data_IF_103035429028
#
_entry.id   IF_103035429028
#
_cell.length_a   1.000
_cell.length_b   1.000
_cell.length_c   1.000
_cell.angle_alpha   90.00
_cell.angle_beta   90.00
_cell.angle_gamma   90.00
#
_symmetry.space_group_name_H-M   'P 1'
#
loop_
_entity.id
_entity.type
_entity.pdbx_description
1 polymer ?
#
# COMPACT_ATOMS: atom_id res chain seq x y z
N UNK A 1 -24.76 17.24 13.87
CA UNK A 1 -24.70 15.67 13.75
C UNK A 1 -24.63 14.88 12.67
N UNK A 2 -25.41 15.58 10.90
CA UNK A 2 -25.71 14.73 10.37
C UNK A 2 -23.66 14.45 9.47
N UNK A 3 -22.79 15.20 9.69
CA UNK A 3 -21.80 15.19 8.80
C UNK A 3 -20.94 13.87 9.60
N UNK A 4 -20.84 14.31 10.96
CA UNK A 4 -20.55 12.85 11.87
C UNK A 4 -20.89 11.32 11.61
N UNK A 5 -22.34 11.36 11.66
CA UNK A 5 -22.83 10.31 11.34
C UNK A 5 -22.44 9.68 10.00
N UNK A 6 -22.43 10.35 8.96
CA UNK A 6 -21.79 10.10 7.70
C UNK A 6 -20.50 9.82 7.53
N UNK A 7 -19.84 10.55 8.28
CA UNK A 7 -18.71 10.30 8.31
C UNK A 7 -17.92 8.91 8.67
N UNK A 8 -18.84 8.61 10.00
CA UNK A 8 -18.40 7.35 10.37
C UNK A 8 -19.09 5.87 9.91
N UNK A 9 -20.17 6.48 8.82
CA UNK A 9 -20.51 5.12 8.22
C UNK A 9 -19.57 4.93 6.98
N UNK A 10 -19.26 6.51 6.53
CA UNK A 10 -18.45 5.70 5.57
C UNK A 10 -17.26 5.26 5.52
N UNK A 11 -16.37 5.87 6.49
CA UNK A 11 -15.05 5.04 7.12
C UNK A 11 -15.45 3.96 7.99
N UNK A 12 -16.13 2.83 7.55
CA UNK A 12 -16.79 1.90 8.39
C UNK A 12 -16.53 2.22 10.01
N UNK A 13 -16.81 2.70 10.71
CA UNK A 13 -16.76 2.79 12.10
C UNK A 13 -18.18 2.40 12.40
N UNK A 14 -19.16 2.75 11.69
CA UNK A 14 -21.06 2.19 11.81
C UNK A 14 -20.88 1.41 10.90
N UNK A 15 -22.01 0.73 10.85
CA UNK A 15 -22.31 -0.27 9.55
C UNK A 15 -21.39 -1.26 9.38
N UNK A 16 -21.86 -2.39 8.15
CA UNK A 16 -21.12 -3.49 7.90
C UNK A 16 -20.00 -2.81 7.91
N UNK A 17 -18.70 -4.05 8.69
CA UNK A 17 -17.56 -3.61 8.32
C UNK A 17 -16.57 -4.28 6.97
N UNK A 18 -15.45 -4.53 6.94
CA UNK A 18 -14.97 -4.77 5.83
C UNK A 18 -14.56 -6.33 6.53
N UNK A 19 -14.28 -7.30 5.57
CA UNK A 19 -14.09 -8.58 5.86
C UNK A 19 -12.19 -8.33 6.33
N UNK A 20 -11.62 -7.93 5.69
CA UNK A 20 -9.82 -7.82 6.23
C UNK A 20 -9.64 -6.58 6.14
N UNK A 21 -8.69 -6.46 7.16
CA UNK A 21 -7.82 -5.23 7.31
C UNK A 21 -7.16 -4.13 6.48
N UNK A 22 -6.77 -5.10 5.15
CA UNK A 22 -6.18 -4.55 4.06
C UNK A 22 -7.44 -3.85 3.21
N UNK A 23 -8.59 -3.97 3.31
CA UNK A 23 -9.96 -3.38 2.97
C UNK A 23 -9.87 -2.39 3.43
N UNK A 24 -9.78 -2.05 4.30
CA UNK A 24 -9.75 -1.16 5.41
C UNK A 24 -8.70 0.48 4.72
N UNK A 25 -7.66 -0.56 4.73
CA UNK A 25 -6.55 0.30 4.32
C UNK A 25 -6.70 1.06 2.44
N UNK A 26 -7.11 -0.13 2.11
CA UNK A 26 -7.61 0.18 0.22
C UNK A 26 -8.42 0.92 0.34
N UNK A 27 -9.59 1.07 1.46
CA UNK A 27 -10.87 1.87 1.03
C UNK A 27 -9.93 3.25 1.69
N UNK A 28 -9.64 3.25 2.72
CA UNK A 28 -9.07 4.65 3.05
C UNK A 28 -7.69 5.39 2.35
N UNK A 29 -7.47 4.81 1.64
CA UNK A 29 -6.42 4.63 0.47
C UNK A 29 -5.14 4.89 1.40
N UNK A 30 -4.44 5.84 2.37
CA UNK A 30 -3.92 5.28 3.56
C UNK A 30 -4.21 5.50 4.78
N UNK A 31 -3.73 5.26 5.97
CA UNK A 31 -3.87 5.01 7.41
C UNK A 31 -3.11 5.39 7.85
N UNK A 32 -2.76 7.02 8.82
CA UNK A 32 -1.90 7.34 9.43
C UNK A 32 -1.29 6.33 10.51
N UNK A 33 -0.02 5.72 10.94
CA UNK A 33 0.76 4.52 11.32
C UNK A 33 2.03 5.41 12.51
N UNK A 34 1.89 6.80 12.26
CA UNK A 34 3.03 6.94 13.00
C UNK A 34 3.04 6.04 14.72
N UNK A 35 1.75 6.42 15.66
CA UNK A 35 1.66 5.27 16.51
C UNK A 35 0.99 3.69 16.13
N UNK A 36 2.14 2.90 15.61
CA UNK A 36 1.56 1.44 15.56
C UNK A 36 0.31 0.96 16.22
N UNK A 37 0.21 0.96 17.01
CA UNK A 37 -0.49 0.33 18.23
C UNK A 37 -2.19 0.95 17.90
N UNK A 38 -2.11 1.90 17.86
CA UNK A 38 -2.95 2.78 17.16
C UNK A 38 -3.91 2.57 15.87
N UNK A 39 -2.99 2.89 15.27
CA UNK A 39 -3.44 2.43 13.97
C UNK A 39 -3.74 1.04 13.98
N UNK A 40 -3.36 0.23 14.39
CA UNK A 40 -3.61 -1.52 14.05
C UNK A 40 -5.27 -1.65 15.05
N UNK A 41 -5.55 -1.07 15.71
CA UNK A 41 -7.06 -0.91 16.83
C UNK A 41 -7.86 -0.45 15.58
N UNK A 42 -7.27 0.60 15.20
CA UNK A 42 -8.27 1.35 14.13
C UNK A 42 -8.56 0.33 13.01
N UNK A 43 -7.55 -0.14 12.41
CA UNK A 43 -8.21 -1.64 11.02
C UNK A 43 -9.00 -2.20 11.99
N UNK A 44 -8.69 -3.14 13.27
CA UNK A 44 -9.30 -4.23 13.70
C UNK A 44 -10.83 -3.25 14.05
N UNK A 45 -11.03 -2.15 14.60
CA UNK A 45 -12.39 -1.52 14.43
C UNK A 45 -13.06 -1.47 13.75
N UNK A 46 -12.83 -1.45 12.17
CA UNK A 46 -13.54 -1.25 10.72
C UNK A 46 -13.43 -2.85 10.25
N UNK A 47 -12.83 -3.42 10.10
CA UNK A 47 -12.77 -4.99 10.07
C UNK A 47 -13.33 -6.37 11.37
N UNK A 48 -14.11 -7.31 10.25
CA UNK A 48 -13.81 -8.71 10.67
C UNK A 48 -12.73 -8.99 11.77
N UNK A 49 -11.48 -8.71 11.42
CA UNK A 49 -10.64 -9.08 11.77
C UNK A 49 -9.95 -8.25 12.89
N UNK A 50 -10.76 -8.36 14.19
CA UNK A 50 -10.61 -7.22 15.21
C UNK A 50 -9.69 -8.07 16.27
N UNK A 51 -8.94 -8.93 15.77
CA UNK A 51 -7.86 -9.31 16.66
C UNK A 51 -6.37 -8.78 15.92
N UNK A 52 -5.58 -8.26 16.99
CA UNK A 52 -4.40 -7.84 16.78
C UNK A 52 -3.13 -8.62 15.99
N UNK A 53 -3.53 -9.59 16.40
CA UNK A 53 -2.30 -10.66 15.60
C UNK A 53 -2.60 -11.27 13.96
N UNK A 54 -4.42 -10.76 14.16
CA UNK A 54 -4.32 -11.02 12.00
C UNK A 54 -4.23 -9.35 12.16
N UNK A 55 -3.87 -8.66 12.29
CA UNK A 55 -3.65 -7.24 11.57
C UNK A 55 -1.98 -7.47 11.62
N UNK A 56 -1.19 -7.65 12.95
CA UNK A 56 -0.07 -7.98 12.55
C UNK A 56 0.59 -8.87 11.59
N UNK A 57 -0.30 -9.82 11.52
CA UNK A 57 0.03 -11.06 10.36
C UNK A 57 0.50 -10.33 8.81
N UNK A 58 -0.88 -9.75 8.83
CA UNK A 58 -0.99 -8.67 7.82
C UNK A 58 0.23 -7.72 7.37
N UNK A 59 0.94 -7.65 8.52
CA UNK A 59 1.42 -6.41 8.34
C UNK A 59 3.18 -7.09 8.13
N UNK A 60 3.07 -8.49 8.43
CA UNK A 60 4.61 -9.36 8.81
C UNK A 60 4.51 -9.64 7.40
N UNK A 61 3.43 -10.24 6.71
CA UNK A 61 3.24 -11.08 5.13
C UNK A 61 3.81 -10.37 4.07
N UNK A 62 3.06 -8.67 4.61
CA UNK A 62 3.50 -7.68 3.28
C UNK A 62 2.03 -7.10 2.64
N UNK A 63 0.80 -7.80 3.14
CA UNK A 63 -0.27 -7.30 2.78
C UNK A 63 -1.12 -5.96 2.88
N UNK A 64 -0.21 -5.34 3.91
CA UNK A 64 -0.30 -4.09 4.76
C UNK A 64 0.75 -3.87 4.64
N UNK A 65 1.47 -2.89 3.97
CA UNK A 65 2.89 -1.93 4.42
C UNK A 65 3.01 -0.72 5.06
N UNK A 66 4.00 -0.24 5.73
CA UNK A 66 3.90 1.03 6.54
C UNK A 66 5.02 1.91 5.71
N UNK A 67 5.15 3.04 5.13
CA UNK A 67 6.08 3.84 5.01
C UNK A 67 5.69 5.74 5.20
N UNK A 68 6.98 6.17 5.14
CA UNK A 68 6.74 7.94 4.94
C UNK A 68 5.92 8.03 3.33
N UNK A 69 5.23 8.62 3.09
CA UNK A 69 3.72 8.54 2.08
C UNK A 69 3.50 10.07 2.06
N UNK A 70 2.21 9.94 3.19
CA UNK A 70 1.56 11.82 3.13
C UNK A 70 2.21 11.96 4.15
N UNK A 71 2.40 13.22 4.23
CA UNK A 71 2.91 14.04 5.55
C UNK A 71 4.32 13.87 5.83
N UNK A 72 4.84 14.72 6.21
CA UNK A 72 6.46 13.74 6.93
C UNK A 72 5.85 12.80 8.07
N UNK A 73 4.99 11.72 7.57
CA UNK A 73 4.51 10.25 8.76
C UNK A 73 4.69 9.75 8.49
N UNK A 74 4.51 7.99 8.98
CA UNK A 74 4.51 7.15 8.68
C UNK A 74 2.61 6.70 8.25
N UNK A 75 2.73 6.25 7.77
CA UNK A 75 1.46 5.64 7.26
C UNK A 75 1.46 3.83 6.67
N UNK A 76 0.06 3.17 7.01
CA UNK A 76 -0.21 2.11 6.02
C UNK A 76 -1.01 2.47 5.05
N UNK A 77 -0.40 1.35 3.99
CA UNK A 77 -0.27 1.37 2.64
C UNK A 77 -0.53 0.09 2.20
N UNK A 78 -1.41 0.13 0.54
CA UNK A 78 -1.27 -1.31 0.16
C UNK A 78 0.03 -1.50 -0.26
N UNK A 79 0.13 -2.76 -0.75
CA UNK A 79 1.68 -2.94 -1.87
C UNK A 79 1.59 -2.66 -2.91
N UNK A 80 -0.02 -3.10 -3.86
CA UNK A 80 -0.07 -2.54 -5.14
C UNK A 80 0.24 -0.99 -5.25
N UNK A 81 0.02 0.06 -4.45
CA UNK A 81 -0.37 0.98 -4.05
C UNK A 81 0.75 1.78 -3.64
N UNK A 82 1.75 1.54 -3.04
CA UNK A 82 2.52 2.17 -2.57
C UNK A 82 4.05 2.98 -3.43
N UNK A 83 3.86 2.14 -4.58
CA UNK A 83 4.93 3.10 -5.55
C UNK A 83 4.03 4.59 -6.09
N UNK A 84 3.40 4.21 -6.99
CA UNK A 84 2.44 5.37 -7.66
C UNK A 84 2.11 6.31 -6.27
N UNK A 85 1.89 5.66 -4.95
CA UNK A 85 1.52 7.08 -3.76
C UNK A 85 2.82 7.88 -3.61
N UNK A 86 4.31 6.79 -3.56
CA UNK A 86 5.08 7.62 -3.19
C UNK A 86 5.44 8.49 -4.39
N UNK A 87 5.79 8.26 -5.79
CA UNK A 87 5.89 8.76 -6.82
C UNK A 87 4.71 10.22 -6.28
N UNK A 88 4.06 10.34 -6.59
CA UNK A 88 3.29 11.50 -6.85
C UNK A 88 3.11 12.40 -5.61
N UNK A 89 3.85 11.60 -3.70
CA UNK A 89 3.39 12.34 -3.11
C UNK A 89 4.99 12.76 -2.02
N UNK A 90 5.62 12.02 -2.14
CA UNK A 90 7.32 12.05 -1.75
C UNK A 90 7.94 13.26 -1.91
N UNK A 91 8.10 13.79 -3.71
CA UNK A 91 8.68 15.17 -3.73
C UNK A 91 8.25 16.65 -2.96
N UNK A 92 6.94 16.32 -2.65
CA UNK A 92 6.44 17.31 -2.03
C UNK A 92 6.39 17.26 -0.43
N UNK A 93 6.52 15.95 0.24
CA UNK A 93 6.91 15.75 1.59
C UNK A 93 8.09 15.69 2.00
N UNK A 94 9.38 15.25 0.73
CA UNK A 94 10.52 15.74 1.07
C UNK A 94 10.76 17.06 0.84
N UNK A 95 10.54 18.27 0.03
CA UNK A 95 10.38 19.90 0.24
C UNK A 95 10.03 20.50 1.36
N UNK A 96 9.49 19.56 2.11
CA UNK A 96 8.54 20.03 3.28
C UNK A 96 9.39 19.89 4.53
N UNK A 97 10.57 18.88 4.30
CA UNK A 97 11.30 19.00 5.31
C UNK A 97 12.69 19.30 5.30
N UNK A 98 12.79 19.75 4.32
CA UNK A 98 14.44 19.88 3.67
C UNK A 98 15.26 21.00 4.83
N UNK A 99 14.35 21.81 5.16
CA UNK A 99 14.76 22.67 6.23
C UNK A 99 15.90 22.50 7.51
N UNK A 100 15.02 20.88 7.99
CA UNK A 100 15.54 19.83 8.66
C UNK A 100 16.47 19.26 8.37
N UNK A 101 16.41 18.95 7.13
CA UNK A 101 17.57 18.17 6.55
C UNK A 101 19.04 18.92 6.40
N UNK A 102 18.89 20.19 6.02
CA UNK A 102 20.09 21.06 5.83
C UNK A 102 20.57 21.38 7.59
N UNK A 103 19.36 22.09 8.39
CA UNK A 103 19.99 22.09 9.79
C UNK A 103 20.71 20.86 10.71
N UNK A 104 20.29 19.95 9.78
CA UNK A 104 21.13 18.75 10.08
C UNK A 104 22.53 18.02 9.86
N UNK A 105 22.64 18.82 8.54
CA UNK A 105 24.01 18.59 7.97
C UNK A 105 23.70 17.22 7.20
N UNK A 106 22.80 17.33 6.24
CA UNK A 106 22.01 16.09 5.48
C UNK A 106 21.50 16.42 4.38
N UNK A 107 23.18 16.60 3.72
CA UNK A 107 23.08 17.68 2.15
C UNK A 107 22.42 16.05 0.85
N UNK A 108 22.68 16.95 -0.08
CA UNK A 108 22.11 16.06 -1.46
C UNK A 108 23.40 14.79 -0.74
N UNK A 109 24.68 14.72 -1.26
CA UNK A 109 25.83 13.92 -1.69
C UNK A 109 25.69 12.59 0.28
N UNK A 110 25.50 13.26 1.25
CA UNK A 110 24.76 12.14 2.49
C UNK A 110 23.68 11.79 2.38
N UNK A 111 22.30 12.23 1.49
CA UNK A 111 21.66 11.65 1.16
C UNK A 111 21.80 10.28 -0.11
N UNK A 112 22.57 10.62 -1.29
CA UNK A 112 22.87 9.91 -2.26
C UNK A 112 23.57 8.36 -2.01
N UNK A 113 24.85 9.12 -0.77
CA UNK A 113 25.31 7.73 -0.18
C UNK A 113 24.35 7.17 0.81
N UNK A 114 23.47 7.47 1.19
CA UNK A 114 22.44 6.50 1.74
C UNK A 114 21.59 5.50 1.55
N UNK A 115 21.58 6.33 0.15
CA UNK A 115 20.56 5.41 -0.88
C UNK A 115 21.86 4.62 -1.15
N UNK A 116 22.80 4.88 -2.04
CA UNK A 116 23.87 3.52 -2.50
C UNK A 116 23.80 1.99 -1.48
N UNK A 117 24.21 2.79 -0.20
CA UNK A 117 23.89 1.97 0.75
C UNK A 117 23.06 0.70 0.64
N UNK A 118 21.86 1.70 1.44
CA UNK A 118 20.70 1.00 1.33
C UNK A 118 20.13 -0.43 0.01
N UNK A 119 20.77 0.46 -1.15
CA UNK A 119 20.34 -0.47 -2.59
C UNK A 119 20.87 -1.42 -2.83
N UNK A 120 22.61 -1.51 -1.93
CA UNK A 120 23.18 -2.58 -1.66
C UNK A 120 23.03 -4.19 -1.80
N UNK A 121 23.47 -4.90 -2.15
CA UNK A 121 23.12 -6.49 -1.86
C UNK A 121 23.14 -7.09 -0.35
N UNK A 122 23.86 -6.65 0.54
CA UNK A 122 24.39 -7.20 1.69
C UNK A 122 23.04 -6.61 2.33
N UNK A 123 22.33 -6.04 2.32
CA UNK A 123 20.68 -4.99 3.02
C UNK A 123 19.38 -5.55 2.49
N UNK A 124 19.68 -6.87 1.79
CA UNK A 124 18.24 -7.31 1.75
C UNK A 124 17.61 -7.91 2.73
N UNK A 125 18.12 -8.22 3.87
CA UNK A 125 17.96 -8.20 5.79
C UNK A 125 16.85 -7.55 6.14
N UNK A 126 15.92 -7.50 7.08
CA UNK A 126 15.56 -6.69 7.46
C UNK A 126 16.19 -6.10 8.32
N UNK A 127 16.47 -4.79 8.82
CA UNK A 127 17.36 -4.20 9.88
C UNK A 127 16.31 -3.53 10.71
N UNK A 128 16.84 -3.66 11.77
CA UNK A 128 16.50 -3.21 12.94
C UNK A 128 17.04 -1.43 13.53
N UNK A 129 16.37 -0.79 13.47
CA UNK A 129 16.92 0.79 13.61
C UNK A 129 18.71 1.05 14.06
N UNK A 130 19.39 -0.44 15.16
CA UNK A 130 20.57 -0.60 15.11
C UNK A 130 21.28 -0.69 14.58
N UNK A 131 21.15 -1.70 12.90
CA UNK A 131 21.41 -2.45 12.22
C UNK A 131 21.54 -1.40 11.24
N UNK A 132 20.50 -0.39 10.93
CA UNK A 132 20.48 0.73 10.34
C UNK A 132 21.70 1.60 10.32
N UNK A 133 21.85 1.84 12.07
CA UNK A 133 22.98 2.49 11.93
C UNK A 133 24.21 2.08 11.67
N UNK A 134 24.51 0.88 12.04
CA UNK A 134 25.99 0.66 12.16
C UNK A 134 26.08 0.45 10.25
N UNK A 135 25.11 -0.11 10.15
CA UNK A 135 25.11 0.06 8.40
C UNK A 135 25.44 1.42 7.89
N UNK A 136 24.84 2.42 8.18
CA UNK A 136 25.13 3.85 7.95
C UNK A 136 26.48 4.24 8.38
N UNK A 137 27.19 4.01 9.94
CA UNK A 137 28.31 4.33 10.16
C UNK A 137 29.41 3.63 9.32
N UNK A 138 29.05 1.85 8.79
CA UNK A 138 30.08 1.37 7.77
C UNK A 138 29.99 2.17 6.48
N UNK A 139 29.16 2.97 5.88
CA UNK A 139 29.54 3.97 5.06
C UNK A 139 29.71 5.51 5.16
N UNK A 140 30.73 5.33 5.97
CA UNK A 140 31.40 6.57 6.51
C UNK A 140 30.19 7.71 7.18
N UNK A 141 28.85 7.54 7.44
CA UNK A 141 27.70 8.35 7.49
C UNK A 141 27.81 8.74 9.11
N UNK A 142 28.14 9.42 9.57
CA UNK A 142 27.98 9.94 11.03
C UNK A 142 26.51 10.11 11.47
N UNK A 143 26.02 9.14 12.18
CA UNK A 143 24.38 9.16 12.64
C UNK A 143 24.75 9.16 13.87
N UNK A 144 23.22 10.25 14.67
CA UNK A 144 22.81 10.02 15.78
C UNK A 144 20.96 9.25 15.60
N UNK A 145 20.63 9.28 16.13
CA UNK A 145 19.38 8.77 15.94
C UNK A 145 18.06 9.71 15.67
N UNK A 146 18.32 10.85 15.06
CA UNK A 146 17.95 12.09 14.87
C UNK A 146 18.28 11.91 13.74
N UNK A 147 19.37 12.13 13.00
CA UNK A 147 20.01 11.91 11.56
C UNK A 147 19.71 10.70 10.98
N UNK A 148 19.73 9.75 11.60
CA UNK A 148 19.16 7.92 11.57
C UNK A 148 17.92 8.47 10.87
N UNK A 149 16.54 8.98 12.02
CA UNK A 149 15.35 9.10 11.29
C UNK A 149 14.89 9.96 10.13
N UNK A 150 15.85 10.47 9.74
CA UNK A 150 15.73 11.71 8.63
C UNK A 150 16.24 11.09 7.35
N UNK A 151 17.40 10.11 7.27
CA UNK A 151 17.88 9.22 6.74
C UNK A 151 16.68 8.48 6.00
N UNK A 152 16.25 7.55 7.39
CA UNK A 152 15.21 6.29 6.81
C UNK A 152 14.21 7.48 6.68
N UNK A 153 13.97 8.53 7.15
CA UNK A 153 12.52 9.27 6.04
C UNK A 153 12.92 9.09 4.75
N UNK A 154 14.18 9.74 3.97
CA UNK A 154 14.17 10.03 2.79
C UNK A 154 14.26 8.46 1.72
N UNK A 155 15.13 7.74 2.53
CA UNK A 155 14.89 6.39 1.64
C UNK A 155 13.66 5.70 1.54
N UNK A 156 12.98 6.45 2.48
CA UNK A 156 11.43 5.75 2.53
C UNK A 156 11.13 6.40 1.28
N UNK A 157 11.02 7.86 1.35
CA UNK A 157 9.95 8.68 0.71
C UNK A 157 10.23 8.72 -0.91
N UNK A 158 11.84 7.98 -1.20
CA UNK A 158 12.11 7.37 -2.85
C UNK A 158 11.87 6.17 -2.97
N UNK A 159 11.32 5.61 -2.49
CA UNK A 159 10.32 4.19 -2.52
C UNK A 159 11.94 3.08 -2.60
N UNK A 160 12.92 3.41 -1.96
CA UNK A 160 13.78 2.19 -1.78
C UNK A 160 13.61 1.39 -0.69
N UNK A 161 12.84 1.60 0.39
CA UNK A 161 13.05 0.58 1.61
C UNK A 161 11.02 1.16 2.12
N UNK A 162 11.05 0.22 2.83
CA UNK A 162 9.48 0.16 3.36
C UNK A 162 9.60 -0.54 4.82
N UNK A 163 8.83 -0.68 6.01
CA UNK A 163 8.87 -1.29 6.71
C UNK A 163 8.65 -3.04 6.43
N UNK A 164 9.86 -3.75 7.13
CA UNK A 164 10.19 -5.05 7.03
C UNK A 164 9.08 -5.32 8.42
N UNK A 165 8.59 -6.90 8.21
CA UNK A 165 8.33 -7.76 9.21
C UNK A 165 9.06 -7.57 10.89
N UNK A 166 8.31 -7.34 11.61
CA UNK A 166 8.81 -6.78 12.96
C UNK A 166 9.81 -7.86 13.83
N UNK A 167 10.54 -7.66 15.05
CA UNK A 167 11.46 -8.88 15.03
C UNK A 167 11.28 -8.25 16.74
N UNK A 168 10.36 -9.22 17.57
CA UNK A 168 9.96 -8.87 18.60
C UNK A 168 8.97 -7.46 18.48
N UNK A 169 9.76 -6.50 19.38
CA UNK A 169 8.97 -5.39 19.89
C UNK A 169 9.32 -4.16 18.39
N UNK A 170 10.98 -4.20 17.97
CA UNK A 170 11.16 -3.75 16.89
C UNK A 170 10.61 -3.85 15.52
N UNK A 171 10.75 -2.65 15.01
CA UNK A 171 10.68 -2.67 13.69
C UNK A 171 11.70 -2.29 12.95
N UNK A 172 11.64 -3.21 11.77
CA UNK A 172 12.31 -3.25 10.75
C UNK A 172 12.57 -2.57 9.34
N UNK A 173 13.38 -2.42 8.72
CA UNK A 173 13.25 -1.78 7.02
C UNK A 173 13.49 -2.99 6.41
N UNK A 174 12.69 -3.23 5.21
CA UNK A 174 12.94 -4.30 4.39
C UNK A 174 12.97 -3.34 2.84
N UNK A 175 13.64 -4.08 1.84
CA UNK A 175 13.47 -3.39 -0.04
C UNK A 175 11.89 -3.43 -0.61
N UNK A 176 11.98 -2.51 -1.03
CA UNK A 176 10.21 -2.25 -1.28
C UNK A 176 10.35 -3.02 -2.51
N UNK A 177 11.11 -3.05 -3.73
CA UNK A 177 11.23 -4.00 -4.34
C UNK A 177 10.91 -5.65 -3.92
N UNK A 178 11.16 -5.82 -3.05
CA UNK A 178 10.85 -7.24 -2.24
C UNK A 178 9.68 -7.47 -1.17
N UNK A 179 9.16 -6.41 -0.95
CA UNK A 179 7.53 -6.66 -0.24
C UNK A 179 6.85 -6.35 -1.02
N UNK A 180 6.85 -5.51 -1.99
CA UNK A 180 5.82 -5.15 -3.24
C UNK A 180 6.62 -4.96 -4.48
N UNK A 181 6.84 -6.38 -4.94
CA UNK A 181 7.25 -6.37 -6.39
C UNK A 181 6.77 -6.59 -7.54
N UNK A 182 5.01 -6.69 -7.29
CA UNK A 182 3.79 -6.17 -8.04
C UNK A 182 3.30 -4.59 -7.97
N UNK A 183 4.09 -3.87 -7.22
CA UNK A 183 3.87 -2.36 -7.18
C UNK A 183 3.10 -1.83 -8.12
N UNK A 184 2.00 -1.17 -8.60
CA UNK A 184 1.53 -0.42 -9.58
C UNK A 184 2.46 0.43 -10.07
N UNK A 185 3.01 0.68 -11.40
CA UNK A 185 3.51 2.17 -11.67
C UNK A 185 2.19 3.51 -12.51
N UNK A 186 1.63 4.18 -12.09
CA UNK A 186 0.69 4.85 -12.57
C UNK A 186 1.35 6.30 -13.06
N UNK A 187 1.19 6.90 -14.04
CA UNK A 187 0.87 8.00 -14.64
C UNK A 187 0.74 9.14 -13.97
N UNK A 188 1.27 10.79 -13.64
CA UNK A 188 1.27 11.37 -12.88
C UNK A 188 -0.42 11.68 -12.76
N UNK A 189 -0.80 11.98 -14.03
CA UNK A 189 -2.84 12.36 -14.04
C UNK A 189 -3.42 11.39 -13.31
N UNK A 190 -3.31 10.14 -13.93
CA UNK A 190 -3.94 9.05 -13.32
C UNK A 190 -2.89 8.77 -11.68
N UNK A 191 -2.68 9.01 -11.56
CA UNK A 191 -2.44 8.86 -10.01
C UNK A 191 -3.09 10.04 -8.80
N UNK A 192 -3.34 10.82 -9.57
CA UNK A 192 -3.89 12.04 -9.35
C UNK A 192 -5.03 12.16 -8.68
N UNK A 193 -5.83 11.67 -9.84
CA UNK A 193 -7.00 11.38 -10.00
C UNK A 193 -7.46 10.18 -8.99
N UNK A 194 -6.82 8.96 -9.29
CA UNK A 194 -6.97 7.96 -8.27
C UNK A 194 -6.83 8.23 -6.73
N UNK A 195 -5.90 8.85 -6.61
CA UNK A 195 -5.62 9.72 -4.76
C UNK A 195 -7.07 10.57 -4.43
N UNK A 196 -7.63 11.28 -5.14
CA UNK A 196 -9.12 12.19 -4.88
C UNK A 196 -9.65 11.47 -5.32
N UNK A 197 -10.19 10.66 -5.77
CA UNK A 197 -11.31 9.79 -5.85
C UNK A 197 -11.18 9.19 -4.66
N UNK A 198 -10.23 8.40 -4.52
CA UNK A 198 -10.32 7.88 -2.67
C UNK A 198 -10.68 8.58 -1.76
N UNK A 199 -9.89 9.72 -1.50
CA UNK A 199 -9.95 10.96 -0.55
C UNK A 199 -12.00 11.13 -0.11
N UNK A 200 -11.87 11.65 -1.34
CA UNK A 200 -13.70 12.44 -1.42
C UNK A 200 -14.61 11.27 -0.81
N UNK A 201 -14.36 10.27 -1.82
CA UNK A 201 -15.43 8.56 -1.46
C UNK A 201 -15.14 8.13 -0.23
N UNK A 202 -13.90 8.15 0.09
CA UNK A 202 -13.76 7.79 2.10
C UNK A 202 -13.88 8.62 3.32
N UNK A 203 -13.51 9.96 2.89
CA UNK A 203 -13.32 10.99 3.58
C UNK A 203 -14.56 12.25 3.43
N UNK A 204 -15.60 11.64 2.78
CA UNK A 204 -16.97 12.71 2.30
C UNK A 204 -17.98 12.86 3.22
N UNK A 205 -18.36 13.57 3.38
CA UNK A 205 -18.23 15.25 3.02
C UNK A 205 -16.85 15.58 3.13
N UNK A 206 -16.12 15.87 2.20
CA UNK A 206 -14.58 16.92 2.99
C UNK A 206 -14.23 18.45 1.80
N UNK A 207 -13.54 18.90 2.38
CA UNK A 207 -13.13 20.55 1.76
C UNK A 207 -12.03 19.93 1.25
N UNK A 208 -11.57 21.05 -0.19
CA UNK A 208 -9.86 20.75 -0.88
C UNK A 208 -8.87 21.50 0.60
N UNK A 209 -9.56 21.94 1.34
CA UNK A 209 -8.35 22.12 2.65
C UNK A 209 -7.88 21.10 3.10
N UNK A 210 -9.26 20.48 3.57
CA UNK A 210 -8.69 18.38 4.54
C UNK A 210 -8.00 18.05 3.19
N UNK A 211 -8.66 17.67 1.88
CA UNK A 211 -8.00 16.40 1.43
C UNK A 211 -6.49 17.46 0.95
N UNK A 212 -5.73 18.96 1.06
CA UNK A 212 -4.65 19.51 0.83
C UNK A 212 -3.85 19.01 2.27
N UNK A 213 -4.45 19.10 3.48
CA UNK A 213 -3.82 18.94 4.69
C UNK A 213 -3.18 17.42 4.73
N UNK A 214 -4.56 16.54 4.19
CA UNK A 214 -4.19 15.20 4.51
C UNK A 214 -3.18 14.42 3.04
N UNK A 215 -3.39 14.81 2.00
CA UNK A 215 -2.01 14.21 0.52
C UNK A 215 -0.93 15.49 1.04
N UNK A 216 -0.69 16.33 1.61
CA UNK A 216 0.76 17.27 0.87
C UNK A 216 0.66 18.05 0.16
N UNK A 217 -0.42 17.53 -0.81
CA UNK A 217 -0.16 18.41 -2.27
C UNK A 217 -0.39 19.55 -2.66
N UNK A 218 0.00 20.24 -3.31
CA UNK A 218 -0.38 21.68 -3.87
C UNK A 218 -1.84 21.89 -4.25
N UNK A 219 -2.54 23.33 -3.95
CA UNK A 219 -3.75 23.14 -4.34
C UNK A 219 -3.83 23.14 -5.54
N UNK A 220 -3.07 23.48 -6.58
CA UNK A 220 -3.40 23.32 -7.97
C UNK A 220 -3.52 21.84 -8.71
N UNK A 221 -2.20 21.13 -8.00
CA UNK A 221 -2.78 19.57 -8.50
C UNK A 221 -4.06 19.16 -7.64
N UNK A 222 -4.46 19.66 -6.85
CA UNK A 222 -5.75 18.94 -6.12
C UNK A 222 -7.17 19.59 -7.08
N UNK A 223 -6.50 20.78 -7.71
CA UNK A 223 -7.97 21.64 -8.45
C UNK A 223 -8.19 20.51 -9.53
N UNK A 224 -6.75 20.53 -10.35
CA UNK A 224 -6.50 19.51 -11.51
C UNK A 224 -7.70 18.04 -11.40
N UNK A 225 -6.82 17.20 -10.06
CA UNK A 225 -7.87 15.94 -9.51
C UNK A 225 -9.32 16.24 -9.47
N UNK A 226 -9.99 17.10 -9.26
CA UNK A 226 -11.31 17.19 -8.87
C UNK A 226 -11.99 17.49 -9.82
N UNK A 227 -11.41 18.68 -10.92
CA UNK A 227 -11.75 19.24 -12.52
C UNK A 227 -11.60 17.69 -13.05
N UNK A 228 -11.04 16.60 -12.84
CA UNK A 228 -10.58 15.07 -13.68
C UNK A 228 -11.93 14.31 -12.84
N UNK A 229 -11.86 14.31 -11.69
CA UNK A 229 -12.84 13.88 -11.54
C UNK A 229 -14.80 13.82 -11.59
N UNK A 230 -14.36 15.20 -12.00
CA UNK A 230 -16.10 15.92 -12.57
C UNK A 230 -16.29 15.41 -14.15
N UNK A 231 -15.33 15.77 -14.84
CA UNK A 231 -15.34 15.18 -16.29
C UNK A 231 -15.33 14.02 -16.13
N UNK A 232 -14.86 13.16 -15.69
CA UNK A 232 -15.05 11.44 -15.07
C UNK A 232 -16.98 11.12 -14.57
N UNK A 233 -17.48 11.96 -13.91
CA UNK A 233 -18.40 11.56 -13.13
C UNK A 233 -19.86 12.17 -13.95
N UNK A 234 -19.67 13.03 -14.97
CA UNK A 234 -20.58 13.72 -15.96
C UNK A 234 -20.55 12.70 -16.67
N UNK A 235 -19.59 11.60 -17.37
CA UNK A 235 -20.10 10.45 -17.88
C UNK A 235 -20.82 9.51 -17.33
N UNK A 236 -21.40 9.60 -15.97
CA UNK A 236 -21.52 8.68 -15.01
C UNK A 236 -22.52 9.36 -14.15
N UNK A 237 -23.82 9.89 -14.98
CA UNK A 237 -24.56 11.04 -13.93
C UNK A 237 -24.36 11.01 -12.38
N UNK A 238 -23.69 12.10 -11.41
CA UNK A 238 -23.91 12.27 -10.44
C UNK A 238 -23.29 13.56 -10.30
N UNK A 239 -23.69 14.84 -9.60
CA UNK A 239 -23.33 16.08 -9.99
C UNK A 239 -22.76 16.18 -8.76
N UNK A 240 -21.62 17.13 -8.97
CA UNK A 240 -20.42 18.14 -8.63
C UNK A 240 -21.23 19.66 -8.84
N UNK A 241 -21.83 20.08 -7.45
CA UNK A 241 -22.35 21.52 -7.53
C UNK A 241 -21.09 22.35 -6.98
N UNK A 242 -20.63 23.27 -8.08
CA UNK A 242 -19.47 24.34 -8.36
C UNK A 242 -19.41 25.60 -7.26
N UNK A 243 -20.57 25.64 -6.67
CA UNK A 243 -20.55 26.80 -5.94
C UNK A 243 -20.74 26.68 -4.00
N UNK A 244 -20.77 25.52 -3.57
CA UNK A 244 -20.48 25.50 -1.98
C UNK A 244 -19.76 23.81 -1.86
N UNK A 245 -18.94 24.54 -0.86
CA UNK A 245 -17.46 23.60 -0.56
C UNK A 245 -17.93 22.55 0.44
N UNK A 246 -18.70 21.76 -0.06
CA UNK A 246 -19.46 19.98 0.34
C UNK A 246 -19.94 19.04 -0.54
N UNK A 247 -18.85 18.15 -0.79
CA UNK A 247 -18.98 17.02 -1.32
C UNK A 247 -20.48 15.74 -1.00
N UNK A 248 -21.20 15.75 -1.27
CA UNK A 248 -22.71 15.15 -1.17
C UNK A 248 -22.48 13.53 -1.07
N UNK A 249 -23.24 12.65 -0.40
CA UNK A 249 -23.33 11.36 -0.63
C UNK A 249 -24.03 10.85 -1.63
N UNK A 250 -23.28 10.80 -2.67
CA UNK A 250 -24.03 9.34 -3.86
C UNK A 250 -22.87 8.05 -4.21
N UNK A 251 -22.22 7.88 -2.85
CA UNK A 251 -20.86 6.55 -3.43
C UNK A 251 -21.14 5.51 -2.95
N UNK A 252 -22.58 4.95 -2.62
CA UNK A 252 -22.86 3.18 -2.38
C UNK A 252 -22.96 2.86 -3.18
N UNK A 253 -23.23 3.24 -4.92
CA UNK A 253 -23.37 2.11 -5.83
C UNK A 253 -21.66 1.77 -6.77
N UNK A 254 -20.77 2.90 -6.47
CA UNK A 254 -19.41 2.44 -6.89
C UNK A 254 -18.54 0.86 -6.11
N UNK A 255 -19.04 1.40 -5.47
CA UNK A 255 -18.35 0.25 -4.11
C UNK A 255 -18.47 -1.37 -4.52
N UNK A 256 -19.72 -1.48 -5.18
CA UNK A 256 -20.57 -3.23 -5.61
C UNK A 256 -19.35 -3.37 -6.88
N UNK A 257 -18.76 -2.67 -7.94
CA UNK A 257 -18.83 -3.11 -9.07
C UNK A 257 -16.96 -3.30 -8.75
N UNK A 258 -16.30 -3.26 -7.56
CA UNK A 258 -14.85 -3.34 -7.67
C UNK A 258 -14.90 -4.85 -7.13
N UNK A 259 -16.10 -5.66 -6.28
CA UNK A 259 -15.77 -7.39 -6.17
C UNK A 259 -15.85 -8.19 -7.70
N UNK A 260 -16.22 -7.68 -8.31
CA UNK A 260 -16.68 -7.95 -10.04
C UNK A 260 -15.18 -8.08 -10.82
N UNK A 261 -14.27 -6.62 -10.31
CA UNK A 261 -13.66 -6.54 -11.23
C UNK A 261 -12.12 -7.22 -11.02
N UNK A 262 -11.80 -7.63 -9.69
CA UNK A 262 -11.22 -8.24 -8.52
C UNK A 262 -11.67 -10.23 -9.07
N UNK A 263 -12.58 -10.71 -9.21
CA UNK A 263 -12.90 -12.00 -9.65
C UNK A 263 -12.59 -12.13 -10.97
N UNK A 264 -13.16 -11.13 -12.01
CA UNK A 264 -12.56 -10.98 -13.33
C UNK A 264 -10.88 -11.42 -13.78
N UNK A 265 -10.00 -10.96 -12.97
CA UNK A 265 -8.68 -10.87 -13.15
C UNK A 265 -8.36 -11.60 -12.22
N UNK A 266 -8.86 -12.33 -11.39
CA UNK A 266 -8.56 -14.21 -10.65
C UNK A 266 -8.62 -15.10 -12.17
N UNK A 267 -10.26 -15.03 -12.69
CA UNK A 267 -10.52 -16.03 -13.99
C UNK A 267 -9.70 -15.69 -14.67
N UNK A 268 -9.24 -14.94 -15.57
CA UNK A 268 -8.42 -15.26 -16.79
C UNK A 268 -7.06 -15.28 -16.28
N UNK A 269 -6.71 -14.90 -14.85
CA UNK A 269 -5.39 -16.23 -14.72
C UNK A 269 -5.11 -17.26 -14.74
N UNK A 270 -6.32 -18.13 -14.24
CA UNK A 270 -6.32 -19.37 -14.05
C UNK A 270 -7.10 -20.06 -15.30
N UNK A 271 -7.18 -19.65 -16.12
CA UNK A 271 -6.95 -20.23 -17.78
C UNK A 271 -6.73 -21.24 -18.03
N UNK A 272 -6.90 -22.43 -18.61
CA UNK A 272 -5.68 -22.97 -19.32
C UNK A 272 -5.82 -22.60 -20.21
N UNK A 273 -4.65 -22.71 -20.92
CA UNK A 273 -4.11 -22.01 -22.18
C UNK A 273 -4.78 -23.37 -23.44
N UNK A 274 -5.64 -23.10 -24.16
CA UNK A 274 -5.94 -24.01 -25.15
C UNK A 274 -7.72 -24.00 -25.46
N UNK A 275 -8.21 -22.85 -25.52
CA UNK A 275 -9.75 -23.02 -25.72
C UNK A 275 -10.15 -21.59 -27.14
N UNK A 276 -10.72 -21.87 -27.52
CA UNK A 276 -10.76 -20.96 -28.66
C UNK A 276 -11.29 -18.99 -28.10
N UNK A 277 -10.98 -18.22 -28.75
CA UNK A 277 -11.19 -16.72 -28.66
C UNK A 277 -12.97 -16.57 -28.99
N UNK A 278 -13.38 -15.79 -28.24
CA UNK A 278 -14.66 -15.60 -27.79
C UNK A 278 -15.13 -14.40 -29.40
N UNK A 279 -15.45 -15.47 -30.35
CA UNK A 279 -16.16 -14.91 -31.43
C UNK A 279 -17.77 -14.18 -31.27
N UNK A 280 -17.99 -13.40 -32.22
CA UNK A 280 -19.11 -12.57 -31.51
C UNK A 280 -20.90 -13.46 -31.87
N UNK A 281 -21.70 -13.04 -30.73
CA UNK A 281 -23.31 -13.10 -30.89
C UNK A 281 -23.89 -13.75 -29.68
N UNK A 282 -24.42 -13.81 -28.86
CA UNK A 282 -25.89 -14.38 -27.96
C UNK A 282 -26.86 -14.58 -28.95
N UNK A 283 -27.44 -15.72 -28.85
CA UNK A 283 -28.85 -15.60 -28.76
C UNK A 283 -29.61 -16.31 -27.68
N UNK A 284 -30.31 -16.02 -26.48
CA UNK A 284 -31.36 -16.73 -26.47
C UNK A 284 -31.27 -18.08 -25.50
N UNK A 285 -31.82 -18.10 -23.86
CA UNK A 285 -32.84 -19.27 -23.20
C UNK A 285 -31.81 -20.59 -23.21
N UNK A 286 -31.98 -20.39 -21.53
CA UNK A 286 -32.30 -21.49 -20.77
C UNK A 286 -31.17 -22.96 -20.85
N UNK A 287 -30.26 -23.04 -19.42
CA UNK A 287 -29.80 -23.96 -19.51
C UNK A 287 -29.91 -24.40 -17.67
N UNK A 288 -30.34 -25.19 -17.27
CA UNK A 288 -30.84 -25.86 -16.19
C UNK A 288 -29.32 -26.51 -15.14
N UNK A 289 -29.10 -26.14 -14.28
CA UNK A 289 -28.28 -26.62 -13.16
C UNK A 289 -28.03 -28.01 -13.03
N UNK A 290 -27.23 -28.92 -13.80
CA UNK A 290 -26.60 -30.08 -13.78
C UNK A 290 -25.30 -30.37 -12.83
N UNK A 291 -24.91 -30.91 -11.81
CA UNK A 291 -24.40 -30.56 -10.85
C UNK A 291 -23.38 -31.96 -11.39
N UNK A 292 -21.66 -31.84 -11.10
CA UNK A 292 -20.64 -32.10 -12.01
C UNK A 292 -20.04 -32.72 -10.79
N UNK A 293 -19.97 -34.24 -9.97
CA UNK A 293 -19.04 -34.55 -9.08
C UNK A 293 -18.00 -34.68 -9.50
N UNK A 294 -16.85 -34.32 -9.16
CA UNK A 294 -15.35 -34.55 -9.73
C UNK A 294 -14.60 -35.42 -8.33
N UNK A 295 -14.27 -36.63 -8.56
CA UNK A 295 -13.54 -37.60 -8.10
C UNK A 295 -12.39 -37.12 -7.11
N UNK A 296 -11.95 -37.98 -6.06
CA UNK A 296 -11.01 -37.58 -5.33
C UNK A 296 -10.20 -38.78 -6.15
N UNK A 297 -8.38 -38.42 -6.20
CA UNK A 297 -8.08 -39.43 -6.00
C UNK A 297 -7.01 -40.24 -4.61
N UNK A 298 -7.27 -41.27 -4.79
CA UNK A 298 -6.99 -42.40 -3.49
C UNK A 298 -5.40 -41.93 -3.47
N UNK A 299 -5.01 -42.37 -2.52
CA UNK A 299 -3.66 -42.28 -1.66
C UNK A 299 -3.33 -44.03 -1.23
N UNK A 300 -1.76 -44.01 -2.21
CA UNK A 300 -1.50 -45.69 -1.97
C UNK A 300 -0.43 -45.28 -1.71
N UNK A 301 0.33 -45.78 -0.53
CA UNK A 301 1.54 -45.88 0.47
C UNK A 301 3.12 -46.23 -0.53
N UNK A 302 4.01 -45.67 0.64
CA UNK A 302 5.46 -46.50 0.92
C UNK A 302 6.54 -47.01 -0.01
N UNK A 303 7.75 -45.83 0.25
CA UNK A 303 9.01 -46.67 0.61
C UNK A 303 9.71 -45.81 0.87
N UNK A 304 10.52 -45.48 1.99
CA UNK A 304 11.77 -45.28 2.62
C UNK A 304 12.94 -45.66 2.09
N UNK A 305 13.97 -44.22 2.35
CA UNK A 305 15.55 -44.82 2.81
C UNK A 305 15.77 -43.32 3.05
N UNK A 306 16.26 -43.12 4.31
CA UNK A 306 17.55 -42.80 5.14
C UNK A 306 18.72 -42.46 4.38
N UNK A 307 19.07 -41.11 4.47
CA UNK A 307 20.21 -40.35 4.83
C UNK A 307 21.70 -41.33 4.60
N UNK A 308 22.37 -40.43 3.90
CA UNK A 308 23.68 -40.36 4.49
C UNK A 308 24.45 -38.82 3.78
N UNK A 309 25.01 -37.77 4.37
CA UNK A 309 26.00 -37.23 3.77
C UNK A 309 27.71 -37.82 4.23
N UNK A 310 28.43 -37.70 3.26
CA UNK A 310 29.93 -36.74 2.97
C UNK A 310 29.93 -35.67 2.19
N UNK A 311 30.80 -34.77 2.23
CA UNK A 311 32.05 -34.74 2.77
C UNK A 311 33.24 -34.78 1.77
N UNK A 312 34.28 -33.20 1.75
CA UNK A 312 35.21 -33.30 0.95
C UNK A 312 35.52 -32.23 0.23
N UNK A 313 36.21 -30.91 0.73
CA UNK A 313 37.71 -30.59 0.96
C UNK A 313 38.66 -29.82 0.02
N UNK A 314 38.63 -28.61 -0.37
CA UNK A 314 40.08 -28.05 -0.48
C UNK A 314 40.66 -28.55 -1.89
N UNK A 315 41.27 -27.23 -2.60
CA UNK A 315 41.85 -26.86 -3.54
C UNK A 315 42.74 -25.20 -2.79
N UNK A 316 43.53 -25.16 -3.08
CA UNK A 316 44.68 -24.30 -2.32
C UNK A 316 45.06 -23.60 -3.72
N UNK A 317 45.34 -22.23 -3.50
CA UNK A 317 45.91 -21.32 -4.21
C UNK A 317 47.26 -21.51 -5.41
N UNK A 318 48.11 -20.67 -6.06
CA UNK A 318 48.51 -19.49 -5.66
C UNK A 318 48.02 -18.51 -5.32
#
# INVERSE_FOLDING_TARGET
MRIARQRSRTQRLTGPPFDHSEQVVGWLGAVQAQEYALAKWSLGQRSRAAHDAIVEQAIAEGTILRTHVLRPTWHFVLPEDIRWMLDLTGPRVRASIGSYLHKLGLDEDVLMKAHQDRAGPARRQPAHAKGAEGCARGAGIEVDGLRLGFIMSHVELIGLVCSGARRGKQHTYALLSERAPDARVLDPDVALLELTLRYFTSHGPATVKDFNWWSSLRMADIRTGIEMAGSRQDRRHTHWNDQTQRVGPDLERAARHRRVACERQRYDRDRPSGGPEPGSRCPGRGCRVQSLRVARPTIRPGLSLRSEWPGRLAFVAP
#
